data_IF_742515131881
#
_entry.id   IF_742515131881
#
_cell.length_a   1.000
_cell.length_b   1.000
_cell.length_c   1.000
_cell.angle_alpha   90.00
_cell.angle_beta   90.00
_cell.angle_gamma   90.00
#
_symmetry.space_group_name_H-M   'P 1'
#
loop_
_entity.id
_entity.type
_entity.pdbx_description
1 polymer ?
#
# COMPACT_ATOMS: atom_id res chain seq x y z
N UNK A 1 -15.01 24.55 -3.65
CA UNK A 1 -14.90 23.94 -2.45
C UNK A 1 -13.43 23.64 -2.11
N UNK A 2 -13.55 23.29 -0.78
CA UNK A 2 -12.43 24.05 -0.68
C UNK A 2 -11.62 22.33 0.49
N UNK A 3 -11.35 21.23 0.69
CA UNK A 3 -10.92 20.04 1.25
C UNK A 3 -9.67 19.76 2.06
N UNK A 4 -9.85 19.57 3.50
CA UNK A 4 -8.83 19.43 4.42
C UNK A 4 -8.73 18.13 4.33
N UNK A 5 -7.81 17.24 4.59
CA UNK A 5 -7.30 16.08 4.78
C UNK A 5 -6.73 16.14 6.48
N UNK A 6 -7.14 14.99 7.40
CA UNK A 6 -6.11 14.92 8.17
C UNK A 6 -4.80 14.52 8.92
N UNK A 7 -3.94 15.04 9.42
CA UNK A 7 -2.89 14.84 9.58
C UNK A 7 -2.64 13.69 10.35
N UNK A 8 -1.48 13.04 10.14
CA UNK A 8 -0.89 11.76 11.11
C UNK A 8 0.40 12.07 11.49
N UNK A 9 1.26 12.63 10.57
CA UNK A 9 2.91 12.70 11.37
C UNK A 9 3.25 11.71 11.59
N UNK A 10 3.28 10.54 11.17
CA UNK A 10 4.17 8.72 11.25
C UNK A 10 5.10 8.87 10.35
N UNK A 11 5.57 9.62 9.11
CA UNK A 11 5.69 9.30 8.05
C UNK A 11 6.07 7.87 7.50
N UNK A 12 4.42 7.39 7.11
CA UNK A 12 4.23 6.91 6.58
C UNK A 12 3.14 6.95 5.12
N UNK A 13 3.24 5.86 4.92
CA UNK A 13 2.39 5.83 3.07
C UNK A 13 1.15 7.00 3.15
N UNK A 14 0.09 7.49 3.98
CA UNK A 14 -0.94 8.19 4.42
C UNK A 14 -0.16 9.30 4.03
N UNK A 15 0.84 9.63 4.91
CA UNK A 15 1.44 11.33 4.86
C UNK A 15 2.17 11.84 3.23
N UNK A 16 2.87 10.81 2.56
CA UNK A 16 3.32 10.96 1.54
C UNK A 16 2.06 11.50 0.22
N UNK A 17 0.59 10.21 0.70
CA UNK A 17 -0.35 10.77 -0.10
C UNK A 17 -1.13 11.82 0.11
N UNK A 18 -1.17 12.73 1.35
CA UNK A 18 -1.76 13.79 1.67
C UNK A 18 -0.14 14.66 1.30
N UNK A 19 1.07 14.52 1.27
CA UNK A 19 1.99 15.36 0.84
C UNK A 19 1.83 15.42 -0.54
N UNK A 20 1.62 14.71 -1.23
CA UNK A 20 1.13 14.73 -2.80
C UNK A 20 -0.36 15.54 -3.23
N UNK A 21 -1.24 14.93 -2.32
CA UNK A 21 -2.19 15.73 -2.64
C UNK A 21 -1.99 17.50 -2.57
N UNK A 22 -1.88 17.79 -1.49
CA UNK A 22 -1.73 19.28 -1.42
C UNK A 22 -0.79 19.74 -2.00
N UNK A 23 0.23 18.99 -2.26
CA UNK A 23 1.42 19.74 -3.05
C UNK A 23 0.56 20.10 -4.63
N UNK A 24 -0.23 19.19 -5.15
CA UNK A 24 -0.99 19.07 -6.67
C UNK A 24 -2.23 19.32 -6.86
N UNK A 25 -2.62 19.70 -5.73
CA UNK A 25 -4.07 20.64 -5.86
C UNK A 25 -3.97 21.48 -4.94
N UNK A 26 -3.47 22.13 -4.79
CA UNK A 26 -3.14 23.79 -3.98
C UNK A 26 -4.81 24.59 -3.89
N UNK A 27 -5.30 24.48 -5.24
CA UNK A 27 -6.23 25.02 -5.19
C UNK A 27 -7.80 25.20 -4.71
N UNK A 28 -7.69 23.61 -4.90
CA UNK A 28 -8.81 22.88 -3.96
C UNK A 28 -8.55 22.44 -2.81
N UNK A 29 -7.65 22.89 -1.83
CA UNK A 29 -7.18 22.61 -0.74
C UNK A 29 -6.92 23.31 0.44
N UNK A 30 -7.63 22.94 1.59
CA UNK A 30 -7.52 23.86 2.66
C UNK A 30 -6.56 23.28 4.06
N UNK A 31 -5.21 23.98 4.69
CA UNK A 31 -4.62 23.56 5.12
C UNK A 31 -5.58 22.95 6.92
N UNK A 32 -6.33 24.05 6.79
CA UNK A 32 -7.30 24.08 8.47
C UNK A 32 -8.68 23.56 8.11
N UNK A 33 -9.38 22.75 9.26
CA UNK A 33 -10.00 22.19 9.06
C UNK A 33 -11.61 23.34 9.05
N UNK A 34 -11.50 24.48 9.95
CA UNK A 34 -12.33 25.59 9.89
C UNK A 34 -12.67 26.34 8.54
N UNK A 35 -11.60 26.42 7.74
CA UNK A 35 -12.06 26.70 6.28
C UNK A 35 -12.08 26.12 5.43
N UNK A 36 -12.74 24.60 4.93
CA UNK A 36 -12.84 23.45 4.38
C UNK A 36 -14.37 23.70 4.02
N UNK A 37 -14.71 22.88 3.11
CA UNK A 37 -15.57 22.73 2.86
C UNK A 37 -16.26 21.06 3.28
N UNK A 38 -15.38 20.61 2.68
CA UNK A 38 -15.07 18.77 2.77
C UNK A 38 -13.92 18.33 3.71
N UNK A 39 -14.69 17.48 5.16
CA UNK A 39 -13.41 16.90 5.51
C UNK A 39 -12.81 15.28 5.13
N UNK A 40 -11.92 15.30 4.84
CA UNK A 40 -11.41 13.89 4.27
C UNK A 40 -10.63 13.43 4.96
N UNK A 41 -10.95 12.45 6.06
CA UNK A 41 -10.37 11.78 7.09
C UNK A 41 -9.96 10.75 6.37
N UNK A 42 -8.73 10.77 5.55
CA UNK A 42 -7.52 9.93 5.21
C UNK A 42 -7.44 8.95 6.26
N UNK A 43 -6.87 9.30 7.49
CA UNK A 43 -6.81 8.36 8.04
C UNK A 43 -7.61 8.68 9.03
N UNK A 44 -8.57 7.10 9.16
CA UNK A 44 -9.42 7.10 10.06
C UNK A 44 -9.19 7.07 12.05
N UNK A 45 -7.76 6.43 11.96
CA UNK A 45 -8.06 5.93 13.23
C UNK A 45 -7.24 7.66 13.90
N UNK A 46 -6.95 8.45 13.39
CA UNK A 46 -6.73 10.07 13.83
C UNK A 46 -7.79 10.76 13.73
N UNK A 47 -9.01 10.62 13.69
CA UNK A 47 -10.60 11.20 13.23
C UNK A 47 -10.62 12.26 14.54
N UNK A 48 -10.58 11.88 15.29
CA UNK A 48 -10.61 12.34 17.04
C UNK A 48 -9.85 13.61 17.05
N UNK A 49 -8.88 13.70 16.55
CA UNK A 49 -7.62 14.92 15.90
C UNK A 49 -8.74 16.06 15.46
N UNK A 50 -9.37 15.97 14.65
CA UNK A 50 -10.58 16.61 14.16
C UNK A 50 -11.75 17.44 14.40
N UNK A 51 -11.43 18.24 15.72
CA UNK A 51 -12.68 19.00 16.50
C UNK A 51 -14.04 18.17 15.57
N UNK A 52 -14.86 17.67 16.57
CA UNK A 52 -15.88 17.33 16.20
C UNK A 52 -17.10 18.75 15.78
N UNK A 53 -17.30 20.05 16.49
CA UNK A 53 -17.40 21.00 15.84
C UNK A 53 -17.00 21.63 14.17
N UNK A 54 -16.14 20.85 13.95
CA UNK A 54 -15.62 20.99 12.54
C UNK A 54 -16.15 20.14 11.61
N UNK A 55 -16.59 18.36 12.13
CA UNK A 55 -17.19 17.88 11.79
C UNK A 55 -18.54 17.94 11.02
N UNK A 56 -19.23 18.19 12.37
CA UNK A 56 -20.84 18.26 12.63
C UNK A 56 -21.69 19.44 11.43
N UNK A 57 -21.05 20.36 11.03
CA UNK A 57 -21.34 20.65 9.94
C UNK A 57 -21.02 20.97 8.69
N UNK A 58 -19.91 20.15 8.43
CA UNK A 58 -19.41 19.79 6.72
C UNK A 58 -19.24 18.23 6.92
N UNK A 59 -19.48 18.16 5.31
CA UNK A 59 -19.03 17.23 4.30
C UNK A 59 -17.97 16.62 4.96
N UNK A 60 -18.04 15.19 5.51
CA UNK A 60 -16.95 14.90 5.54
C UNK A 60 -16.78 13.18 5.41
N UNK A 61 -16.10 12.93 4.24
CA UNK A 61 -15.73 11.73 3.61
C UNK A 61 -14.56 10.64 4.66
N UNK A 62 -14.53 9.31 5.30
CA UNK A 62 -14.01 8.64 5.52
C UNK A 62 -13.35 7.50 4.99
N UNK A 63 -12.20 7.35 4.64
CA UNK A 63 -11.14 6.84 4.09
C UNK A 63 -11.61 5.15 5.11
N UNK A 64 -11.62 3.74 4.68
CA UNK A 64 -11.45 2.72 5.09
C UNK A 64 -10.80 2.01 4.59
N UNK A 65 -8.71 1.86 5.22
CA UNK A 65 -7.99 1.08 3.73
C UNK A 65 -8.35 -0.07 4.20
N UNK A 66 -8.38 -1.14 5.42
CA UNK A 66 -8.60 -2.31 5.24
C UNK A 66 -9.76 -2.97 6.86
N UNK A 67 -9.88 -4.03 6.61
CA UNK A 67 -11.07 -4.73 7.80
C UNK A 67 -10.16 -5.53 8.03
N UNK A 68 -9.54 -6.27 9.55
CA UNK A 68 -9.21 -7.17 9.83
C UNK A 68 -10.71 -7.59 10.90
N UNK A 69 -11.78 -8.78 10.07
CA UNK A 69 -12.64 -9.09 11.05
C UNK A 69 -12.17 -9.73 11.96
N UNK A 70 -11.06 -10.33 12.09
CA UNK A 70 -11.02 -11.40 13.39
C UNK A 70 -10.74 -10.21 14.89
N UNK A 71 -10.16 -8.47 14.24
CA UNK A 71 -9.88 -7.97 15.19
C UNK A 71 -11.28 -6.77 15.77
N UNK A 72 -12.45 -7.40 15.31
CA UNK A 72 -13.66 -6.18 15.13
C UNK A 72 -14.22 -6.70 16.53
N UNK A 73 -13.23 -5.75 17.48
CA UNK A 73 -14.26 -6.04 19.14
C UNK A 73 -15.11 -4.97 19.25
N UNK A 74 -15.85 -5.32 20.59
CA UNK A 74 -16.80 -4.19 21.20
C UNK A 74 -16.24 -3.27 20.82
N UNK A 75 -15.27 -2.81 21.62
CA UNK A 75 -14.53 -1.06 21.25
C UNK A 75 -14.08 -0.63 19.75
N UNK A 76 -13.51 -1.58 19.45
CA UNK A 76 -13.49 -1.30 17.55
C UNK A 76 -14.79 -0.39 17.16
N UNK A 77 -16.14 -1.36 17.47
CA UNK A 77 -17.29 -1.37 16.97
C UNK A 77 -17.79 0.06 17.53
N UNK A 78 -17.72 0.13 18.79
CA UNK A 78 -18.24 1.68 19.79
C UNK A 78 -17.31 3.13 18.89
N UNK A 79 -16.17 2.66 18.46
CA UNK A 79 -14.96 3.85 18.07
C UNK A 79 -16.18 4.14 16.40
N UNK A 80 -16.42 2.93 15.76
CA UNK A 80 -16.76 2.94 14.21
C UNK A 80 -17.83 3.79 14.27
N UNK A 81 -18.99 3.19 15.16
CA UNK A 81 -19.97 4.05 15.44
C UNK A 81 -20.41 5.17 15.77
N UNK A 82 -19.33 5.60 16.74
CA UNK A 82 -18.62 7.26 17.26
C UNK A 82 -18.86 8.12 15.22
N UNK A 83 -17.55 7.25 14.98
CA UNK A 83 -17.29 8.25 14.17
C UNK A 83 -18.32 8.27 12.58
N UNK A 84 -19.11 7.09 12.46
CA UNK A 84 -20.19 6.71 11.62
C UNK A 84 -21.16 8.17 12.03
N UNK A 85 -21.52 8.99 13.14
CA UNK A 85 -21.93 9.89 12.67
C UNK A 85 -22.32 11.27 12.52
N UNK A 86 -21.14 11.22 12.10
CA UNK A 86 -20.62 12.35 11.25
C UNK A 86 -19.72 12.32 9.97
N UNK A 87 -19.92 10.48 9.25
CA UNK A 87 -19.48 10.49 8.67
C UNK A 87 -20.32 10.66 7.13
N UNK A 88 -20.68 10.77 5.99
CA UNK A 88 -21.52 11.53 5.09
C UNK A 88 -21.68 10.11 3.71
N UNK A 89 -20.17 9.94 3.40
CA UNK A 89 -19.82 8.37 2.74
C UNK A 89 -18.61 8.45 2.83
N UNK A 90 -18.19 7.01 2.89
CA UNK A 90 -16.82 6.22 2.97
C UNK A 90 -16.22 5.94 1.48
N UNK A 91 -15.02 6.49 1.53
CA UNK A 91 -13.98 6.01 0.50
C UNK A 91 -13.55 4.66 1.27
N UNK A 92 -12.99 3.21 0.12
CA UNK A 92 -12.35 2.60 -0.14
C UNK A 92 -11.55 2.39 -0.61
N UNK A 93 -9.95 1.46 -0.98
CA UNK A 93 -9.11 1.39 -1.53
C UNK A 93 -9.57 0.03 -2.67
N UNK A 94 -10.40 -0.46 -2.39
CA UNK A 94 -10.52 -1.66 -3.32
C UNK A 94 -12.40 -2.41 -3.20
N UNK A 95 -12.74 -2.73 -3.93
CA UNK A 95 -14.62 -3.73 -3.80
C UNK A 95 -14.07 -4.67 -3.29
N UNK A 96 -13.14 -5.24 -2.43
CA UNK A 96 -13.32 -6.60 -1.45
C UNK A 96 -13.21 -5.32 -0.02
N UNK A 97 -12.54 -4.46 0.27
CA UNK A 97 -13.05 -3.53 1.27
C UNK A 97 -14.50 -3.48 1.64
N UNK A 98 -14.53 -2.87 0.20
CA UNK A 98 -16.37 -2.48 0.30
C UNK A 98 -16.97 -3.43 0.65
N UNK A 99 -17.26 -4.17 -0.21
CA UNK A 99 -18.15 -5.75 0.60
C UNK A 99 -17.73 -6.19 1.98
N UNK A 100 -16.87 -5.63 2.73
CA UNK A 100 -16.77 -6.08 4.08
C UNK A 100 -17.23 -4.55 4.93
N UNK A 101 -16.96 -3.50 4.72
CA UNK A 101 -17.39 -2.24 4.84
C UNK A 101 -19.22 -2.22 5.31
N UNK A 102 -19.77 -2.91 3.83
CA UNK A 102 -21.24 -2.80 3.80
C UNK A 102 -21.99 -3.78 5.13
N UNK A 103 -21.25 -4.75 5.44
CA UNK A 103 -21.86 -5.00 6.85
C UNK A 103 -22.33 -4.04 8.15
N UNK A 104 -20.97 -3.56 8.26
CA UNK A 104 -21.18 -2.05 9.45
C UNK A 104 -21.46 -1.19 9.26
N UNK A 105 -22.55 -0.52 7.87
CA UNK A 105 -22.87 0.73 7.64
C UNK A 105 -23.85 0.98 6.60
N UNK A 106 -25.06 1.26 6.94
CA UNK A 106 -25.34 1.76 5.77
C UNK A 106 -25.43 2.90 4.52
N UNK A 107 -24.34 3.47 5.13
CA UNK A 107 -24.01 4.77 4.20
C UNK A 107 -23.23 4.55 2.84
N UNK A 108 -23.54 5.11 1.56
CA UNK A 108 -23.06 4.64 0.90
C UNK A 108 -21.43 4.48 0.51
N UNK A 109 -20.53 4.06 0.00
CA UNK A 109 -18.90 3.19 0.30
C UNK A 109 -18.61 3.52 -1.23
N UNK A 110 -17.72 4.18 -1.49
CA UNK A 110 -17.66 4.70 -3.04
C UNK A 110 -16.08 3.73 -2.96
N UNK A 111 -15.40 2.94 -3.76
CA UNK A 111 -14.26 2.57 -4.13
C UNK A 111 -13.37 3.25 -5.06
N UNK A 112 -12.14 3.75 -4.53
CA UNK A 112 -11.47 4.11 -5.21
C UNK A 112 -9.88 3.95 -5.02
N UNK A 113 -8.91 2.78 -5.55
CA UNK A 113 -8.12 3.14 -5.66
C UNK A 113 -6.93 4.05 -5.61
N UNK A 114 -5.87 4.42 -4.30
CA UNK A 114 -5.26 5.42 -4.44
C UNK A 114 -4.17 5.69 -5.86
N UNK A 115 -3.86 6.90 -5.87
CA UNK A 115 -3.01 7.09 -7.12
C UNK A 115 -1.25 6.73 -6.71
N UNK A 116 -0.79 6.43 -8.05
CA UNK A 116 0.92 6.26 -7.93
C UNK A 116 1.10 7.75 -8.65
N UNK A 117 2.56 8.19 -7.97
CA UNK A 117 3.34 9.20 -8.43
C UNK A 117 4.37 9.04 -9.84
N UNK A 118 3.94 8.57 -10.92
CA UNK A 118 4.96 8.21 -11.82
C UNK A 118 6.35 8.87 -11.86
N UNK A 119 6.75 10.48 -11.50
CA UNK A 119 7.67 11.19 -11.66
C UNK A 119 8.55 10.77 -9.94
N UNK A 120 8.51 10.00 -9.20
CA UNK A 120 8.95 9.05 -8.10
C UNK A 120 9.30 7.52 -8.36
N UNK A 121 7.95 7.06 -8.90
CA UNK A 121 8.43 5.62 -9.27
C UNK A 121 8.36 5.49 -11.21
N UNK A 122 9.47 5.18 -11.45
CA UNK A 122 9.10 4.86 -12.74
C UNK A 122 10.45 3.75 -13.48
N UNK A 123 10.48 3.59 -14.66
CA UNK A 123 11.38 2.13 -15.10
C UNK A 123 12.30 3.06 -15.67
N UNK A 124 13.80 2.13 -15.07
CA UNK A 124 15.19 2.94 -15.23
C UNK A 124 15.82 2.41 -15.82
N UNK A 125 16.40 2.32 -17.26
CA UNK A 125 16.63 1.79 -18.51
C UNK A 125 18.14 1.44 -18.00
N UNK A 126 19.16 2.03 -17.40
CA UNK A 126 20.26 1.05 -17.20
C UNK A 126 20.28 1.05 -15.18
N UNK A 127 19.39 -0.36 -15.61
CA UNK A 127 19.61 -1.21 -14.43
C UNK A 127 21.07 -1.54 -13.83
N UNK A 128 22.28 -2.13 -15.08
CA UNK A 128 22.96 -2.25 -14.62
C UNK A 128 24.28 -1.15 -13.73
N UNK A 129 24.00 -0.02 -13.98
CA UNK A 129 24.57 0.65 -13.21
C UNK A 129 24.20 0.97 -11.78
N UNK A 130 22.59 0.58 -11.19
CA UNK A 130 22.30 0.73 -10.06
C UNK A 130 22.50 -0.28 -9.39
N UNK A 131 22.48 -1.87 -10.15
CA UNK A 131 23.29 -3.19 -9.21
C UNK A 131 24.50 -2.47 -8.83
N UNK A 132 25.45 -2.03 -9.47
CA UNK A 132 26.88 -1.66 -9.72
C UNK A 132 26.54 -1.03 -8.14
N UNK A 133 25.77 0.28 -8.49
CA UNK A 133 25.93 1.39 -7.51
C UNK A 133 25.64 0.70 -6.16
N UNK A 134 24.65 -0.24 -6.10
CA UNK A 134 24.78 -0.99 -4.79
C UNK A 134 25.21 -2.39 -5.04
N UNK A 135 26.73 -2.71 -5.60
CA UNK A 135 27.46 -3.80 -5.72
C UNK A 135 25.98 -5.63 -5.78
N UNK A 136 25.20 -5.12 -6.20
CA UNK A 136 24.50 -6.43 -6.43
C UNK A 136 25.31 -6.76 -7.59
N UNK A 137 25.50 -8.16 -7.44
CA UNK A 137 26.07 -9.01 -8.90
C UNK A 137 25.47 -8.98 -9.75
N UNK A 138 25.46 -9.63 -11.48
CA UNK A 138 24.58 -9.76 -12.14
C UNK A 138 24.08 -10.86 -12.09
N UNK A 139 24.76 -12.15 -11.76
CA UNK A 139 24.28 -13.12 -11.27
C UNK A 139 23.28 -13.82 -9.99
N UNK A 140 23.06 -12.40 -9.30
CA UNK A 140 22.09 -12.48 -8.29
C UNK A 140 20.68 -12.60 -8.60
N UNK A 141 19.86 -13.57 -8.28
CA UNK A 141 18.80 -13.07 -8.32
C UNK A 141 17.85 -12.60 -7.02
N UNK A 142 17.31 -10.64 -7.47
CA UNK A 142 17.09 -10.38 -6.09
C UNK A 142 15.28 -10.58 -6.11
N UNK A 143 14.91 -10.86 -5.15
CA UNK A 143 13.74 -10.89 -4.62
C UNK A 143 13.42 -9.98 -3.22
N UNK A 144 12.44 -8.98 -3.52
CA UNK A 144 11.91 -7.80 -2.74
C UNK A 144 10.64 -8.21 -2.13
N UNK A 145 10.75 -7.29 -0.70
CA UNK A 145 9.41 -7.52 0.29
C UNK A 145 9.89 -6.31 1.09
N UNK A 146 8.87 -4.98 0.36
CA UNK A 146 9.59 -3.31 1.22
C UNK A 146 8.37 -3.08 2.17
N UNK A 147 7.65 -3.86 2.79
CA UNK A 147 6.53 -3.86 4.02
C UNK A 147 6.85 -4.15 5.07
N UNK A 148 6.50 -3.77 6.13
CA UNK A 148 6.68 -3.81 7.94
C UNK A 148 6.51 -5.56 7.99
N UNK A 149 7.12 -6.12 8.45
CA UNK A 149 6.83 -7.76 8.85
C UNK A 149 6.37 -8.07 10.39
N UNK A 150 6.75 -6.94 11.36
CA UNK A 150 6.06 -7.65 12.67
C UNK A 150 5.56 -6.62 13.41
N UNK A 151 4.56 -6.74 14.44
CA UNK A 151 3.43 -6.15 15.28
C UNK A 151 3.84 -6.38 16.74
N UNK A 152 2.89 -5.11 16.99
CA UNK A 152 3.27 -5.92 18.49
C UNK A 152 4.36 -4.78 19.42
N UNK A 153 4.80 -4.80 21.05
CA UNK A 153 6.04 -4.59 21.13
C UNK A 153 7.09 -5.29 20.87
N UNK A 154 7.40 -6.74 20.33
CA UNK A 154 7.94 -7.48 20.26
C UNK A 154 8.35 -7.81 18.68
N UNK A 155 9.41 -7.17 18.00
CA UNK A 155 9.65 -7.13 16.74
C UNK A 155 9.84 -8.36 16.15
N UNK A 156 9.94 -9.52 17.01
CA UNK A 156 10.07 -10.94 16.51
C UNK A 156 8.84 -11.99 16.10
N UNK A 157 7.83 -10.94 16.57
CA UNK A 157 6.14 -11.07 16.52
C UNK A 157 5.73 -10.79 15.19
N UNK A 158 5.36 -12.06 14.02
CA UNK A 158 5.12 -11.98 13.08
C UNK A 158 3.87 -11.02 12.65
N UNK A 159 3.75 -9.77 12.03
CA UNK A 159 2.60 -9.58 11.46
C UNK A 159 1.50 -10.68 10.08
N UNK A 160 0.91 -11.68 10.91
CA UNK A 160 0.09 -12.46 9.48
C UNK A 160 -0.42 -12.02 9.19
N UNK A 161 -1.13 -10.98 8.63
CA UNK A 161 -1.95 -10.15 7.92
C UNK A 161 -1.17 -9.75 6.68
N UNK A 162 0.21 -9.68 6.81
CA UNK A 162 1.45 -8.98 5.95
C UNK A 162 2.07 -10.42 5.27
N UNK A 163 1.84 -11.64 5.97
CA UNK A 163 1.68 -12.79 5.20
C UNK A 163 3.82 -13.10 5.45
N UNK A 164 4.50 -12.71 6.38
CA UNK A 164 6.03 -12.58 6.50
C UNK A 164 5.94 -14.56 6.22
N UNK A 165 5.44 -15.31 6.96
CA UNK A 165 5.68 -16.39 7.33
C UNK A 165 5.55 -17.34 5.51
N UNK A 166 4.40 -16.61 4.91
CA UNK A 166 4.40 -17.11 3.26
C UNK A 166 5.55 -16.61 2.53
N UNK A 167 5.64 -15.31 2.88
CA UNK A 167 6.67 -14.90 1.86
C UNK A 167 8.09 -15.88 2.08
N UNK A 168 8.91 -16.24 3.41
CA UNK A 168 9.31 -17.38 4.28
C UNK A 168 9.33 -18.57 2.99
N UNK A 169 8.00 -19.02 2.96
CA UNK A 169 7.96 -20.00 2.36
C UNK A 169 8.22 -20.23 0.96
N UNK A 170 7.30 -19.25 0.12
CA UNK A 170 7.86 -18.55 -0.75
C UNK A 170 9.57 -18.85 -1.53
N UNK A 171 9.83 -17.78 -0.69
CA UNK A 171 11.44 -17.68 -0.81
C UNK A 171 12.02 -19.03 -0.54
N UNK A 172 11.93 -19.99 -0.02
CA UNK A 172 12.39 -20.86 0.83
C UNK A 172 12.49 -22.35 -1.08
N UNK A 173 10.87 -21.83 -1.83
CA UNK A 173 10.87 -22.61 -2.89
C UNK A 173 11.72 -21.83 -3.58
N UNK A 174 11.78 -20.70 -3.64
CA UNK A 174 12.74 -19.78 -5.24
C UNK A 174 14.06 -20.34 -4.78
N UNK A 175 14.63 -20.56 -3.61
CA UNK A 175 16.22 -21.15 -3.63
C UNK A 175 16.91 -22.02 -3.75
N UNK A 176 16.01 -23.55 -3.96
CA UNK A 176 15.54 -24.18 -4.81
C UNK A 176 16.64 -24.68 -6.21
N UNK A 177 15.78 -23.57 -6.59
CA UNK A 177 16.19 -23.35 -7.86
C UNK A 177 16.88 -21.84 -8.60
N UNK A 178 17.29 -21.19 -7.83
CA UNK A 178 17.93 -19.66 -8.11
C UNK A 178 19.16 -20.01 -6.95
N UNK A 179 20.15 -20.97 -7.15
CA UNK A 179 21.39 -20.59 -5.87
C UNK A 179 21.75 -19.46 -5.44
N UNK A 180 21.96 -18.37 -6.36
CA UNK A 180 22.30 -17.15 -6.02
C UNK A 180 20.78 -15.84 -5.34
N UNK A 181 20.10 -16.78 -5.32
CA UNK A 181 18.88 -15.82 -4.71
C UNK A 181 19.39 -14.99 -3.32
N UNK A 182 19.16 -14.37 -3.30
CA UNK A 182 19.13 -12.92 -2.43
C UNK A 182 18.37 -11.97 -1.66
N UNK A 183 17.38 -11.61 -1.13
CA UNK A 183 16.22 -10.80 -0.86
C UNK A 183 16.68 -9.15 -0.44
N UNK A 184 15.66 -8.24 -0.62
CA UNK A 184 15.93 -7.09 -0.49
C UNK A 184 14.52 -6.65 0.26
N UNK A 185 15.42 -5.99 1.64
CA UNK A 185 14.41 -5.56 2.27
C UNK A 185 14.41 -4.33 2.89
N UNK A 186 13.07 -3.35 2.62
CA UNK A 186 13.45 -2.08 2.86
C UNK A 186 12.31 -2.10 4.34
N UNK A 187 12.68 -1.07 4.84
CA UNK A 187 11.59 -0.27 5.87
C UNK A 187 12.05 -0.91 7.42
N UNK A 188 11.10 -0.75 8.45
CA UNK A 188 11.33 -0.94 10.19
C UNK A 188 10.57 -1.76 10.63
N UNK A 189 11.42 -2.82 11.04
CA UNK A 189 10.55 -3.98 11.85
C UNK A 189 10.79 -5.05 11.17
N UNK A 190 11.55 -5.53 10.77
CA UNK A 190 11.80 -6.35 9.59
C UNK A 190 12.60 -7.82 10.40
N UNK A 191 12.36 -8.00 11.82
CA UNK A 191 13.11 -8.86 12.37
C UNK A 191 12.79 -10.37 12.65
N UNK A 192 11.45 -10.50 11.93
CA UNK A 192 10.77 -11.48 11.55
C UNK A 192 11.71 -12.45 10.74
N UNK A 193 11.66 -11.49 9.37
CA UNK A 193 11.77 -11.88 8.08
C UNK A 193 13.72 -11.99 8.19
N UNK A 194 14.21 -11.46 8.85
CA UNK A 194 15.40 -11.70 8.80
C UNK A 194 15.74 -12.74 9.93
N UNK A 195 15.09 -12.96 10.85
CA UNK A 195 15.73 -13.88 11.51
C UNK A 195 15.21 -15.71 11.03
N UNK A 196 13.72 -15.53 10.15
CA UNK A 196 13.61 -16.57 9.01
C UNK A 196 15.01 -16.62 7.95
N UNK A 197 15.30 -15.75 7.48
CA UNK A 197 16.69 -15.46 6.36
C UNK A 197 17.85 -16.33 7.03
N UNK A 198 18.41 -16.18 7.70
CA UNK A 198 19.77 -16.45 8.40
C UNK A 198 19.10 -17.92 9.01
N UNK A 199 18.09 -18.14 9.94
CA UNK A 199 17.60 -19.44 10.24
C UNK A 199 17.84 -21.05 8.91
N UNK A 200 17.23 -20.29 7.56
CA UNK A 200 17.46 -20.83 6.42
C UNK A 200 18.64 -20.45 5.21
N UNK A 201 19.55 -20.17 6.09
CA UNK A 201 21.16 -19.46 5.39
C UNK A 201 21.13 -18.77 3.66
N UNK A 202 19.85 -18.11 3.52
CA UNK A 202 19.60 -17.12 2.81
C UNK A 202 19.99 -15.93 2.74
N UNK A 203 20.34 -15.86 1.96
CA UNK A 203 21.30 -14.26 1.60
C UNK A 203 20.13 -12.88 1.47
N UNK A 204 20.31 -11.94 2.53
CA UNK A 204 19.42 -10.77 2.45
C UNK A 204 20.29 -9.31 2.19
N UNK A 205 19.93 -8.57 1.98
CA UNK A 205 20.23 -6.76 2.71
C UNK A 205 19.09 -6.29 2.75
N UNK A 206 19.23 -5.71 3.98
CA UNK A 206 18.62 -4.47 4.57
C UNK A 206 18.89 -3.10 4.16
N UNK A 207 17.70 -2.14 3.59
CA UNK A 207 17.87 -0.59 3.49
C UNK A 207 16.93 -0.14 4.75
N UNK A 208 17.12 0.25 5.83
CA UNK A 208 16.01 0.25 6.44
C UNK A 208 14.91 1.47 6.48
N UNK A 209 15.24 2.71 6.49
CA UNK A 209 14.54 3.62 5.84
C UNK A 209 15.38 4.40 4.68
N UNK A 210 14.94 4.33 3.56
CA UNK A 210 15.54 5.12 2.29
C UNK A 210 14.50 6.01 2.13
N UNK A 211 15.38 7.13 1.09
CA UNK A 211 14.08 8.39 0.20
C UNK A 211 13.88 7.47 -0.83
N UNK A 212 12.74 7.82 -1.17
CA UNK A 212 12.10 7.88 -2.69
C UNK A 212 12.81 7.50 -3.51
N UNK A 213 13.99 8.19 -4.02
CA UNK A 213 14.88 8.19 -4.63
C UNK A 213 15.58 6.72 -5.00
N UNK A 214 16.10 6.08 -3.83
CA UNK A 214 16.37 5.16 -3.36
C UNK A 214 15.47 3.91 -3.55
N UNK A 215 13.97 3.94 -2.69
CA UNK A 215 13.36 2.88 -3.23
C UNK A 215 12.92 2.73 -4.42
N UNK A 216 12.86 4.00 -5.61
CA UNK A 216 12.51 3.59 -6.81
C UNK A 216 13.86 2.40 -7.13
N UNK A 217 15.17 2.92 -6.92
CA UNK A 217 16.41 2.56 -7.68
C UNK A 217 16.15 0.94 -7.15
N UNK A 218 16.09 0.76 -5.67
CA UNK A 218 15.84 -1.15 -5.60
C UNK A 218 14.79 -1.39 -6.31
N UNK A 219 13.13 -1.02 -6.06
CA UNK A 219 12.88 -1.79 -6.88
C UNK A 219 12.93 -1.92 -8.64
N UNK A 220 13.53 -0.94 -8.86
CA UNK A 220 13.89 -1.49 -10.62
C UNK A 220 15.03 -2.35 -10.56
N UNK A 221 15.65 -3.18 -9.37
CA UNK A 221 16.82 -3.67 -9.70
C UNK A 221 16.27 -5.35 -8.97
N UNK A 222 15.07 -5.47 -8.41
CA UNK A 222 14.30 -6.07 -8.39
C UNK A 222 14.18 -7.47 -9.90
N UNK A 223 14.75 -9.09 -9.74
CA UNK A 223 14.05 -9.73 -10.36
C UNK A 223 12.53 -10.11 -10.22
N UNK A 224 12.19 -10.37 -8.98
CA UNK A 224 10.63 -10.67 -8.34
C UNK A 224 10.61 -9.57 -7.34
N UNK A 225 9.24 -9.16 -7.12
CA UNK A 225 8.25 -8.18 -6.08
C UNK A 225 7.47 -9.29 -5.64
N UNK A 226 7.21 -9.63 -4.05
CA UNK A 226 6.45 -10.79 -3.86
C UNK A 226 5.79 -9.80 -2.76
N UNK A 227 4.15 -10.04 -3.02
CA UNK A 227 3.34 -9.37 -2.06
C UNK A 227 2.40 -10.87 -1.83
N UNK A 228 3.00 -11.23 -0.28
CA UNK A 228 1.96 -12.39 0.20
C UNK A 228 1.37 -12.20 1.54
N UNK A 229 0.89 -11.34 1.12
CA UNK A 229 -0.38 -10.54 2.62
C UNK A 229 -1.73 -11.90 2.31
N UNK A 230 -2.24 -11.37 3.33
CA UNK A 230 -3.82 -11.89 3.50
C UNK A 230 -4.70 -11.02 3.57
N UNK A 231 -4.20 -9.34 3.79
CA UNK A 231 -5.26 -9.08 4.27
C UNK A 231 -4.49 -7.27 4.19
N UNK A 232 -5.30 -6.87 2.96
CA UNK A 232 -4.43 -5.84 2.68
C UNK A 232 -5.86 -4.87 1.82
N UNK A 233 -5.48 -3.70 2.12
CA UNK A 233 -6.73 -2.72 1.28
C UNK A 233 -6.55 -2.56 0.21
N UNK A 234 -5.14 -2.18 -0.35
CA UNK A 234 -4.26 -1.49 -1.53
C UNK A 234 -3.13 -1.47 -1.02
N UNK A 235 -2.07 -2.62 -1.22
CA UNK A 235 -0.60 -2.68 -0.87
C UNK A 235 -0.24 -1.47 -2.28
N UNK A 236 0.43 -0.36 -2.03
CA UNK A 236 0.67 0.65 -2.75
C UNK A 236 2.44 0.27 -3.90
N UNK A 237 2.85 -0.77 -3.09
CA UNK A 237 3.91 -1.97 -3.87
C UNK A 237 3.28 -2.24 -4.97
N UNK A 238 2.36 -3.07 -5.35
CA UNK A 238 1.73 -3.30 -6.34
C UNK A 238 1.83 -2.05 -7.59
N UNK A 239 0.81 -0.92 -7.32
CA UNK A 239 0.90 0.26 -8.23
C UNK A 239 2.66 0.84 -8.50
N UNK A 240 2.76 1.03 -7.30
CA UNK A 240 4.61 1.07 -7.51
C UNK A 240 5.31 0.51 -8.43
N UNK A 241 5.28 -0.92 -8.47
CA UNK A 241 5.99 -2.35 -9.02
C UNK A 241 5.31 -2.15 -10.70
N UNK A 242 4.20 -1.92 -10.71
CA UNK A 242 3.53 -2.13 -11.87
C UNK A 242 3.90 -0.56 -12.82
N UNK A 243 4.65 0.65 -11.91
CA UNK A 243 4.68 2.23 -12.76
C UNK A 243 5.88 1.71 -13.09
N UNK A 244 6.96 1.23 -12.25
CA UNK A 244 8.41 0.76 -12.68
C UNK A 244 8.54 -0.18 -13.36
N UNK A 245 7.73 -1.03 -13.89
CA UNK A 245 7.65 -2.12 -14.91
C UNK A 245 8.49 -3.37 -14.26
N UNK A 246 8.71 -3.19 -12.33
CA UNK A 246 9.45 -4.27 -11.85
C UNK A 246 8.79 -5.85 -11.56
N UNK A 247 8.81 -6.88 -12.15
CA UNK A 247 8.12 -8.28 -12.22
C UNK A 247 7.76 -8.45 -10.50
N UNK A 248 6.12 -8.76 -10.11
CA UNK A 248 5.28 -8.63 -9.15
C UNK A 248 4.25 -9.96 -9.23
N UNK A 249 4.13 -10.19 -8.14
CA UNK A 249 3.40 -11.84 -7.79
C UNK A 249 2.92 -11.37 -6.89
N UNK A 250 1.25 -11.23 -6.38
CA UNK A 250 0.44 -11.08 -5.60
C UNK A 250 -0.27 -12.57 -5.44
N UNK A 251 -0.84 -12.84 -3.77
CA UNK A 251 -2.11 -13.03 -3.34
C UNK A 251 -3.17 -11.98 -3.61
N UNK A 252 -4.01 -12.65 -4.24
CA UNK A 252 -5.24 -11.67 -4.05
C UNK A 252 -5.72 -10.84 -3.44
N UNK A 253 -4.98 -10.25 -2.58
CA UNK A 253 -5.57 -8.69 -1.63
C UNK A 253 -5.58 -7.77 -2.02
N UNK A 254 -6.70 -6.98 -1.77
CA UNK A 254 -6.95 -5.09 -2.30
C UNK A 254 -7.15 -4.99 -3.45
N UNK A 255 -5.87 -3.95 -4.15
CA UNK A 255 -6.12 -4.15 -5.60
C UNK A 255 -5.23 -5.05 -6.50
N UNK A 256 -5.21 -5.77 -5.69
CA UNK A 256 -3.89 -6.96 -6.50
C UNK A 256 -5.14 -7.51 -7.85
N UNK A 257 -6.04 -7.99 -8.52
CA UNK A 257 -6.91 -8.47 -9.17
C UNK A 257 -7.60 -7.24 -10.00
N UNK A 258 -7.66 -6.44 -10.00
CA UNK A 258 -7.77 -4.81 -10.24
C UNK A 258 -6.44 -4.26 -11.12
N UNK A 259 -5.06 -4.49 -10.88
CA UNK A 259 -4.15 -4.06 -11.53
C UNK A 259 -3.15 -5.44 -12.22
N UNK A 260 -3.07 -6.90 -11.56
CA UNK A 260 -2.38 -7.74 -11.83
C UNK A 260 -3.45 -8.75 -12.83
N UNK A 261 -2.74 -9.45 -14.02
CA UNK A 261 -3.05 -10.25 -14.42
C UNK A 261 -3.71 -12.07 -13.56
N UNK A 262 -4.32 -12.77 -13.59
CA UNK A 262 -4.71 -13.70 -12.89
C UNK A 262 -3.46 -14.34 -13.18
N UNK A 263 -2.44 -14.70 -14.04
CA UNK A 263 -1.22 -15.51 -13.90
C UNK A 263 -0.39 -14.87 -12.92
N UNK A 264 -0.31 -13.85 -12.58
CA UNK A 264 0.18 -12.98 -11.65
C UNK A 264 -0.32 -13.04 -10.10
N UNK A 265 -1.42 -13.74 -9.92
CA UNK A 265 -2.32 -13.50 -8.70
C UNK A 265 -1.88 -15.37 -8.01
N UNK A 266 -1.88 -15.38 -7.02
CA UNK A 266 -1.38 -16.82 -6.41
C UNK A 266 -2.18 -16.64 -5.10
N UNK A 267 -2.74 -18.20 -4.35
CA UNK A 267 -2.90 -18.77 -3.28
C UNK A 267 -1.14 -19.22 -3.09
N UNK A 268 -0.80 -19.63 -1.67
CA UNK A 268 0.30 -19.98 -1.13
C UNK A 268 0.62 -21.64 -1.75
N UNK A 269 -0.66 -21.97 -2.45
CA UNK A 269 0.19 -23.53 -2.22
C UNK A 269 0.33 -23.50 -4.36
N UNK A 270 -0.50 -22.48 -4.82
CA UNK A 270 0.26 -22.48 -6.16
C UNK A 270 0.98 -21.66 -7.01
N UNK A 271 1.52 -21.20 -5.89
CA UNK A 271 2.57 -19.90 -6.00
C UNK A 271 3.89 -20.17 -7.25
N UNK A 272 4.11 -21.57 -7.73
CA UNK A 272 5.03 -22.09 -8.23
C UNK A 272 4.42 -22.19 -10.11
N UNK A 273 3.18 -21.35 -10.19
CA UNK A 273 2.56 -21.67 -11.04
C UNK A 273 2.14 -19.95 -11.30
N UNK A 274 2.54 -19.22 -10.51
CA UNK A 274 2.49 -17.81 -10.84
C UNK A 274 3.64 -17.17 -11.56
N UNK A 275 3.07 -16.42 -12.45
CA UNK A 275 4.01 -15.58 -13.56
C UNK A 275 3.77 -13.94 -13.77
N UNK A 276 4.24 -13.49 -13.15
CA UNK A 276 4.38 -11.87 -13.70
C UNK A 276 4.38 -11.47 -14.88
N UNK A 277 2.98 -10.16 -15.24
CA UNK A 277 3.01 -10.08 -16.08
C UNK A 277 2.60 -8.62 -16.34
N UNK A 278 4.67 -8.14 -16.67
CA UNK A 278 4.59 -6.53 -16.23
C UNK A 278 4.55 -5.78 -16.97
N UNK A 279 3.81 -6.10 -18.34
CA UNK A 279 3.54 -4.56 -19.60
C UNK A 279 1.76 -5.11 -19.19
N UNK A 280 0.84 -5.88 -18.70
CA UNK A 280 -0.33 -5.63 -18.24
C UNK A 280 -0.38 -5.20 -17.12
N UNK A 281 0.11 -5.19 -15.64
CA UNK A 281 0.47 -4.56 -14.84
C UNK A 281 0.58 -3.30 -15.09
N UNK A 282 1.50 -2.59 -15.85
CA UNK A 282 1.85 -1.29 -16.42
C UNK A 282 0.85 -0.63 -16.75
N UNK A 283 -0.09 -1.69 -17.83
CA UNK A 283 -1.12 -0.52 -18.57
C UNK A 283 -2.00 -0.68 -17.58
N UNK A 284 -2.80 -1.22 -17.08
CA UNK A 284 -4.05 -1.37 -15.95
C UNK A 284 -3.50 -0.04 -14.99
N UNK A 285 -1.94 0.34 -14.46
CA UNK A 285 -1.43 1.18 -13.73
C UNK A 285 -1.89 2.96 -14.10
N UNK A 286 -1.90 2.86 -15.13
CA UNK A 286 -1.63 4.22 -16.07
C UNK A 286 -2.84 5.19 -15.66
N UNK A 287 -4.12 4.99 -15.46
CA UNK A 287 -5.39 5.64 -14.85
C UNK A 287 -5.18 5.92 -13.36
N UNK A 288 -4.20 5.34 -13.18
CA UNK A 288 -3.85 5.98 -11.56
C UNK A 288 -2.45 6.63 -11.39
N UNK A 289 -1.66 6.61 -12.60
CA UNK A 289 -0.57 8.07 -12.43
C UNK A 289 -1.41 9.18 -12.02
N UNK A 290 -0.49 10.39 -11.57
CA UNK A 290 -0.95 11.23 -11.47
C UNK A 290 -0.73 12.59 -12.98
N UNK A 291 -1.72 13.69 -13.02
CA UNK A 291 -3.50 14.02 -12.08
C UNK A 291 -3.99 13.26 -12.27
N UNK A 292 -3.62 11.64 -13.38
CA UNK A 292 -5.50 11.18 -13.57
C UNK A 292 -5.66 10.62 -12.61
N UNK A 293 -5.19 9.79 -11.92
CA UNK A 293 -5.43 8.96 -10.19
C UNK A 293 -6.22 10.32 -9.15
N UNK A 294 -5.66 11.22 -9.93
CA UNK A 294 -6.28 12.80 -8.54
C UNK A 294 -8.03 13.09 -9.44
N UNK A 295 -8.13 12.66 -10.30
CA UNK A 295 -9.37 13.24 -11.44
C UNK A 295 -10.23 12.25 -10.42
N UNK A 296 -10.27 11.17 -10.07
CA UNK A 296 -11.22 10.07 -9.53
C UNK A 296 -12.09 10.55 -8.02
N UNK A 297 -10.84 10.92 -7.44
CA UNK A 297 -11.35 12.05 -6.25
C UNK A 297 -11.92 13.32 -6.35
N UNK A 298 -11.39 14.02 -6.84
CA UNK A 298 -11.80 15.27 -7.92
C UNK A 298 -13.00 14.93 -7.82
N UNK A 299 -13.58 14.20 -8.90
CA UNK A 299 -14.91 13.92 -9.61
C UNK A 299 -16.00 13.74 -8.48
N UNK A 300 -15.33 12.41 -7.18
CA UNK A 300 -16.17 11.99 -5.94
C UNK A 300 -16.49 13.00 -4.96
N UNK A 301 -15.48 13.95 -4.79
CA UNK A 301 -15.85 15.54 -3.81
C UNK A 301 -16.94 16.36 -4.59
N UNK A 302 -16.83 16.25 -5.80
CA UNK A 302 -17.54 17.57 -6.24
C UNK A 302 -19.00 16.80 -6.40
N UNK A 303 -19.64 15.60 -5.97
CA UNK A 303 -20.87 15.37 -5.61
C UNK A 303 -21.46 15.97 -4.59
N UNK A 304 -20.28 16.91 -3.59
CA UNK A 304 -20.87 17.43 -2.40
C UNK A 304 -20.90 18.75 -2.57
N UNK A 305 -20.47 19.45 -3.32
CA UNK A 305 -20.43 20.83 -3.96
C UNK A 305 -22.13 21.70 -4.13
#
# INVERSE_FOLDING_TARGET
MKIYLNKLNENWIVDRLRNEWYKDNKSISSNFANFADLIWLIAPWQWTNVSKKHLKPKTVICTIHHLEEDKISKNYLEEFYERDNYVNEYHVISEKTKSQLAKFTDKKITSIPFWVNQKIFFDIKDIGQIRTKYKFRDDEYLVGSFQRDSEGEDPKLPKLIKGPDQFIKIVKKLKKSNENLKVLLTGKRRDYIINELIKNNIKYELFEMVDFTTLNELYNCLDLYIVASRIEGGPQAILECATNKTPIVSTDVGVASEILSDESIFNIENFSNSIPNVEFAYQNSLKFHVPNGYKQFIEFFNKFN
#
